data_IF_819285906892
#
_entry.id   IF_819285906892
#
_cell.length_a   1.000
_cell.length_b   1.000
_cell.length_c   1.000
_cell.angle_alpha   90.00
_cell.angle_beta   90.00
_cell.angle_gamma   90.00
#
_symmetry.space_group_name_H-M   'P 1'
#
loop_
_entity.id
_entity.type
_entity.pdbx_description
1 polymer ?
#
# COMPACT_ATOMS: atom_id res chain seq x y z
N UNK A 1 -7.05 -5.88 -2.42
CA UNK A 1 -7.18 -5.39 -3.23
C UNK A 1 -7.75 -4.44 -2.06
N UNK A 2 -7.91 -2.78 -2.05
CA UNK A 2 -8.35 -2.01 -1.27
C UNK A 2 -8.83 -0.81 -2.21
N UNK A 3 -10.14 -0.34 -1.68
CA UNK A 3 -10.85 0.05 -2.18
C UNK A 3 -10.25 1.87 -1.76
N UNK A 4 -9.74 2.48 -2.29
CA UNK A 4 -9.62 4.25 -1.69
C UNK A 4 -10.34 5.30 -3.08
N UNK A 5 -11.14 6.44 -2.80
CA UNK A 5 -11.32 7.24 -3.33
C UNK A 5 -12.31 6.66 -4.42
N UNK A 6 -13.26 5.21 -4.30
CA UNK A 6 -13.74 5.07 -5.17
C UNK A 6 -13.01 3.92 -6.23
N UNK A 7 -11.82 4.00 -6.16
CA UNK A 7 -11.01 3.53 -7.06
C UNK A 7 -10.36 2.14 -6.26
N UNK A 8 -10.37 0.89 -7.21
CA UNK A 8 -9.60 -0.46 -6.37
C UNK A 8 -8.03 -0.24 -6.75
N UNK A 9 -7.16 -0.49 -5.16
CA UNK A 9 -6.20 -0.12 -5.55
C UNK A 9 -5.65 -1.70 -5.45
N UNK A 10 -4.67 -2.12 -6.14
CA UNK A 10 -4.08 -3.34 -6.02
C UNK A 10 -2.93 -3.19 -4.94
N UNK A 11 -3.08 -4.07 -3.71
CA UNK A 11 -1.84 -4.48 -2.55
C UNK A 11 -0.64 -5.44 -3.08
N UNK A 12 0.25 -4.97 -2.92
CA UNK A 12 1.25 -5.62 -3.22
C UNK A 12 2.40 -5.65 -2.03
N UNK A 13 3.06 -7.12 -1.56
CA UNK A 13 4.19 -7.16 -0.38
C UNK A 13 5.44 -7.30 -1.40
N UNK A 14 6.02 -6.38 -0.33
CA UNK A 14 7.77 -6.30 -0.68
C UNK A 14 8.13 -7.47 0.39
N UNK A 15 8.28 -8.82 -0.12
CA UNK A 15 8.95 -9.76 0.58
C UNK A 15 10.37 -9.89 0.55
N UNK A 16 10.89 -9.90 1.37
CA UNK A 16 12.19 -10.77 1.68
C UNK A 16 12.75 -11.37 2.70
N UNK A 17 13.21 -12.32 3.04
CA UNK A 17 13.09 -13.78 3.85
C UNK A 17 12.08 -14.09 4.80
N UNK A 18 10.67 -14.39 4.12
CA UNK A 18 9.79 -14.76 4.45
C UNK A 18 9.00 -12.92 5.41
N UNK A 19 9.64 -12.05 5.38
CA UNK A 19 9.32 -10.49 5.96
C UNK A 19 8.54 -9.97 5.24
N UNK A 20 7.60 -8.75 4.95
CA UNK A 20 7.04 -8.06 4.21
C UNK A 20 7.78 -6.22 5.04
N UNK A 21 8.49 -5.81 4.24
CA UNK A 21 9.48 -4.81 3.99
C UNK A 21 8.62 -3.76 3.68
N UNK A 22 8.14 -3.85 2.80
CA UNK A 22 6.90 -2.86 2.58
C UNK A 22 5.76 -3.43 1.70
N UNK A 23 4.49 -2.10 2.16
CA UNK A 23 3.20 -2.67 1.57
C UNK A 23 3.16 -1.69 0.12
N UNK A 24 2.34 -2.02 -0.55
CA UNK A 24 2.79 -1.26 -2.25
C UNK A 24 1.18 -0.85 -2.66
N UNK A 25 0.14 -0.23 -2.35
CA UNK A 25 -0.40 0.04 -3.43
C UNK A 25 -0.73 1.03 -4.71
N UNK A 26 -1.04 -0.07 -5.78
CA UNK A 26 -0.69 0.50 -7.12
C UNK A 26 0.32 0.90 -7.33
N UNK A 27 1.47 0.45 -6.70
CA UNK A 27 3.26 0.89 -7.43
C UNK A 27 3.64 -0.02 -8.29
N UNK A 28 3.75 0.59 -9.21
CA UNK A 28 4.63 0.08 -10.29
C UNK A 28 3.81 -0.42 -12.02
N UNK A 29 2.29 -0.16 -11.51
CA UNK A 29 1.10 -0.58 -12.29
C UNK A 29 1.50 -0.26 -14.08
N UNK A 30 1.10 -0.55 -15.04
CA UNK A 30 0.69 0.56 -15.93
C UNK A 30 0.19 1.73 -16.04
N UNK A 31 0.11 2.46 -16.47
CA UNK A 31 -0.58 4.12 -16.65
C UNK A 31 -0.93 3.78 -17.78
N UNK A 32 -2.16 4.36 -18.20
CA UNK A 32 -2.50 4.82 -19.37
C UNK A 32 -2.09 6.55 -19.73
N UNK A 33 -2.01 6.85 -21.14
CA UNK A 33 -2.05 8.46 -20.92
C UNK A 33 -3.11 8.85 -20.61
N UNK A 34 -3.47 9.63 -19.39
CA UNK A 34 -4.81 10.45 -19.34
C UNK A 34 -5.46 9.78 -18.09
N UNK A 35 -4.85 8.58 -17.70
CA UNK A 35 -5.49 8.23 -16.56
C UNK A 35 -4.80 8.63 -14.96
N UNK A 36 -5.55 9.03 -14.21
CA UNK A 36 -5.07 9.33 -12.62
C UNK A 36 -5.32 7.77 -11.82
N UNK A 37 -3.82 7.87 -11.25
CA UNK A 37 -3.76 6.56 -10.19
C UNK A 37 -3.30 7.49 -8.93
N UNK A 38 -3.54 6.83 -7.78
CA UNK A 38 -3.10 7.07 -6.44
C UNK A 38 -1.81 5.20 -6.54
N UNK A 39 -0.84 6.28 -5.96
CA UNK A 39 0.07 5.31 -5.42
C UNK A 39 0.63 5.55 -4.03
N UNK A 40 0.81 4.69 -2.86
CA UNK A 40 0.98 4.60 -1.67
C UNK A 40 1.52 3.57 -0.98
N UNK A 41 2.50 3.79 -0.41
CA UNK A 41 3.40 3.02 0.35
C UNK A 41 3.21 3.24 1.54
N UNK A 42 3.42 1.61 2.60
CA UNK A 42 3.31 1.83 4.33
C UNK A 42 5.04 0.94 4.40
N UNK A 43 5.45 2.12 4.99
CA UNK A 43 7.22 1.92 5.19
C UNK A 43 7.86 1.73 6.75
N UNK A 44 8.53 1.18 6.91
CA UNK A 44 9.24 1.62 8.21
C UNK A 44 10.19 2.32 8.14
N UNK A 45 10.57 3.51 9.00
CA UNK A 45 11.35 4.13 9.01
C UNK A 45 12.73 3.73 9.74
N UNK A 46 12.61 2.47 10.14
CA UNK A 46 14.18 1.86 10.54
C UNK A 46 15.10 1.83 9.37
N UNK A 47 16.45 2.21 9.91
CA UNK A 47 17.51 1.72 9.01
C UNK A 47 17.96 1.02 9.21
N UNK A 48 17.65 -0.33 9.30
CA UNK A 48 18.14 -1.70 9.75
C UNK A 48 17.26 -2.81 8.67
N UNK A 49 17.39 -2.51 7.58
CA UNK A 49 16.67 -3.47 7.01
C UNK A 49 15.98 -4.53 7.02
N UNK A 50 17.20 -5.48 7.75
CA UNK A 50 17.17 -7.03 8.39
C UNK A 50 16.03 -7.40 9.37
N UNK A 51 15.49 -6.47 9.87
CA UNK A 51 14.71 -6.74 11.18
C UNK A 51 13.73 -5.59 10.87
N UNK A 52 13.46 -5.14 9.60
CA UNK A 52 11.73 -4.60 9.08
C UNK A 52 11.21 -5.92 8.71
N UNK A 53 10.07 -5.61 9.60
CA UNK A 53 8.78 -6.86 9.36
C UNK A 53 7.51 -5.87 10.12
N UNK A 54 6.58 -5.70 8.49
CA UNK A 54 5.53 -4.69 9.23
C UNK A 54 4.39 -6.17 9.35
N UNK A 55 3.61 -5.66 10.38
CA UNK A 55 3.46 -7.15 10.92
C UNK A 55 1.24 -6.82 10.07
N UNK A 56 0.65 -8.10 10.07
CA UNK A 56 -0.83 -8.22 9.64
C UNK A 56 -1.49 -7.17 10.22
N UNK A 57 -1.35 -7.00 11.75
CA UNK A 57 -2.61 -5.91 12.32
C UNK A 57 -2.05 -4.56 11.63
N UNK A 58 -0.81 -4.05 11.39
CA UNK A 58 -0.62 -2.47 10.91
C UNK A 58 -0.66 -2.49 9.35
N UNK A 59 -0.96 -3.54 8.43
CA UNK A 59 -1.39 -3.72 7.37
C UNK A 59 -2.89 -4.07 7.41
N UNK A 60 -3.74 -4.23 8.06
CA UNK A 60 -5.06 -4.07 8.25
C UNK A 60 -5.14 -2.69 8.47
N UNK A 61 -4.34 -1.97 9.75
CA UNK A 61 -4.63 -0.67 10.19
C UNK A 61 -4.76 0.34 9.20
N UNK A 62 -3.49 -0.24 8.03
CA UNK A 62 -3.04 0.62 6.54
C UNK A 62 -4.69 0.52 5.98
N UNK A 63 -4.87 -0.77 5.75
CA UNK A 63 -6.40 -1.02 4.37
C UNK A 63 -7.42 -0.37 5.24
N UNK A 64 -7.33 0.00 6.37
CA UNK A 64 -9.14 0.59 7.04
C UNK A 64 -8.55 2.36 7.13
N UNK A 65 -8.03 2.28 7.14
CA UNK A 65 -7.16 3.98 6.94
C UNK A 65 -7.61 4.48 5.09
N UNK A 66 -6.84 3.57 4.43
CA UNK A 66 -7.63 4.00 2.71
C UNK A 66 -8.58 4.13 2.57
N UNK A 67 -9.41 2.77 3.04
CA UNK A 67 -10.78 2.60 3.00
C UNK A 67 -11.82 3.62 3.52
N UNK A 68 -10.93 4.27 4.68
CA UNK A 68 -12.09 5.55 5.16
C UNK A 68 -11.67 6.47 4.26
N UNK A 69 -11.02 6.80 3.10
CA UNK A 69 -11.03 8.41 2.07
C UNK A 69 -12.62 7.69 0.94
N UNK A 70 -13.58 8.48 1.34
CA UNK A 70 -14.73 8.89 0.50
C UNK A 70 -13.74 10.60 -0.32
N UNK A 71 -14.38 9.94 -1.84
CA UNK A 71 -14.90 11.18 -2.80
C UNK A 71 -15.96 11.60 -2.39
N UNK A 72 -15.32 12.99 -1.44
CA UNK A 72 -16.82 14.17 -1.27
C UNK A 72 -16.98 15.34 -2.38
N UNK A 73 -17.96 15.27 -3.15
CA UNK A 73 -18.14 16.16 -4.20
C UNK A 73 -18.36 17.78 -2.90
#
# INVERSE_FOLDING_TARGET
MVTFLGQELIKNALVYQGKDKAVLYNNAGEISVGDLIFAISLESNRSDYESIAIPENVQEQADKILESFALTR
#
